data_IF_084513078908
#
_entry.id   IF_084513078908
#
_cell.length_a   1.000
_cell.length_b   1.000
_cell.length_c   1.000
_cell.angle_alpha   90.00
_cell.angle_beta   90.00
_cell.angle_gamma   90.00
#
_symmetry.space_group_name_H-M   'P 1'
#
loop_
_entity.id
_entity.type
_entity.pdbx_description
1 polymer ?
#
# COMPACT_ATOMS: atom_id res chain seq x y z
N UNK A 1 -35.85 -13.78 76.36
CA UNK A 1 -35.59 -14.78 75.54
C UNK A 1 -35.59 -14.62 73.85
N UNK A 2 -34.73 -15.67 73.61
CA UNK A 2 -34.39 -15.36 71.81
C UNK A 2 -35.70 -15.75 71.20
N UNK A 3 -35.82 -15.52 69.95
CA UNK A 3 -34.54 -15.27 69.00
C UNK A 3 -34.77 -14.75 67.17
N UNK A 4 -33.77 -14.55 66.99
CA UNK A 4 -33.18 -14.91 64.95
C UNK A 4 -33.86 -13.36 64.59
N UNK A 5 -33.40 -13.41 63.83
CA UNK A 5 -33.34 -12.51 62.59
C UNK A 5 -31.94 -12.51 61.85
N UNK A 6 -32.38 -13.91 60.80
CA UNK A 6 -31.38 -13.96 59.74
C UNK A 6 -31.24 -13.28 59.07
N UNK A 7 -30.60 -12.16 58.62
CA UNK A 7 -30.13 -11.41 57.71
C UNK A 7 -28.96 -11.87 56.62
N UNK A 8 -29.83 -12.49 55.49
CA UNK A 8 -29.13 -13.00 54.17
C UNK A 8 -28.51 -11.73 53.90
N UNK A 9 -26.99 -11.88 53.38
CA UNK A 9 -26.50 -11.33 52.92
C UNK A 9 -26.56 -11.94 51.38
N UNK A 10 -26.80 -11.10 50.34
CA UNK A 10 -26.80 -11.65 49.04
C UNK A 10 -25.17 -11.15 48.79
N UNK A 11 -24.42 -12.69 48.30
CA UNK A 11 -22.97 -12.24 47.37
C UNK A 11 -23.18 -11.99 46.34
N UNK A 12 -22.77 -11.13 46.05
CA UNK A 12 -22.32 -10.40 45.36
C UNK A 12 -21.49 -10.65 44.32
N UNK A 13 -21.36 -11.64 44.02
CA UNK A 13 -20.65 -11.79 42.45
C UNK A 13 -20.45 -10.80 41.61
N UNK A 14 -18.80 -9.66 41.80
CA UNK A 14 -18.37 -9.02 40.74
C UNK A 14 -18.04 -10.16 40.06
N UNK A 15 -18.75 -10.88 38.86
CA UNK A 15 -17.75 -11.23 37.81
C UNK A 15 -16.92 -9.65 37.44
N UNK A 16 -15.50 -9.67 37.24
CA UNK A 16 -14.78 -9.18 36.84
C UNK A 16 -14.59 -9.80 35.37
N UNK A 17 -15.33 -9.46 34.22
CA UNK A 17 -14.95 -9.49 32.94
C UNK A 17 -14.09 -9.05 32.96
N UNK A 18 -13.09 -9.72 33.08
CA UNK A 18 -11.72 -9.24 32.43
C UNK A 18 -11.84 -8.92 30.88
N UNK A 19 -12.79 -7.89 30.83
CA UNK A 19 -11.92 -7.09 29.14
C UNK A 19 -10.94 -7.47 28.78
N UNK A 20 -9.92 -8.40 28.77
CA UNK A 20 -9.11 -8.29 27.79
C UNK A 20 -9.26 -8.17 26.26
N UNK A 21 -8.95 -6.60 26.55
CA UNK A 21 -9.11 -5.93 24.66
C UNK A 21 -7.95 -5.89 24.42
N UNK A 22 -7.19 -7.42 24.18
CA UNK A 22 -6.53 -7.59 23.13
C UNK A 22 -6.62 -7.13 21.54
N UNK A 23 -6.59 -5.55 21.49
CA UNK A 23 -6.86 -5.09 20.09
C UNK A 23 -5.95 -5.63 19.40
N UNK A 24 -6.27 -6.69 19.06
CA UNK A 24 -5.51 -7.12 17.69
C UNK A 24 -5.24 -6.06 16.52
N UNK A 25 -3.81 -4.95 16.48
CA UNK A 25 -3.86 -3.75 15.66
C UNK A 25 -3.91 -4.35 14.51
N UNK A 26 -5.10 -4.58 13.46
CA UNK A 26 -5.25 -5.20 12.46
C UNK A 26 -4.59 -4.34 11.29
N UNK A 27 -3.79 -3.53 11.80
CA UNK A 27 -2.76 -2.97 11.25
C UNK A 27 -2.06 -3.69 9.81
N UNK A 28 -3.02 -3.58 8.74
CA UNK A 28 -3.06 -4.50 7.18
C UNK A 28 -1.29 -4.12 6.97
N UNK A 29 -0.51 -5.06 6.73
CA UNK A 29 1.09 -5.02 6.69
C UNK A 29 1.29 -4.34 5.62
N UNK A 30 0.54 -3.80 4.78
CA UNK A 30 0.64 -3.16 3.42
C UNK A 30 0.75 -1.76 3.73
N UNK A 31 0.19 -1.36 4.60
CA UNK A 31 -0.11 0.58 5.04
C UNK A 31 1.24 0.67 5.29
N UNK A 32 2.01 0.03 5.99
CA UNK A 32 3.70 0.30 6.49
C UNK A 32 4.32 0.52 5.56
N UNK A 33 4.40 -0.83 4.68
CA UNK A 33 4.87 -0.72 3.48
C UNK A 33 4.70 0.67 2.42
N UNK A 34 3.43 0.73 2.36
CA UNK A 34 3.15 1.89 1.84
C UNK A 34 3.92 3.16 2.30
N UNK A 35 3.73 3.66 3.22
CA UNK A 35 4.09 5.00 3.93
C UNK A 35 5.80 4.76 3.93
N UNK A 36 6.38 3.44 4.13
CA UNK A 36 8.07 3.37 4.16
C UNK A 36 8.25 4.00 2.44
N UNK A 37 7.57 3.64 1.68
CA UNK A 37 7.86 3.83 0.13
C UNK A 37 7.60 4.91 -0.16
N UNK A 38 6.49 5.76 0.10
CA UNK A 38 5.99 7.24 0.26
C UNK A 38 7.19 8.17 0.77
N UNK A 39 7.42 7.64 2.10
CA UNK A 39 8.55 8.52 2.74
C UNK A 39 10.41 8.52 2.20
N UNK A 40 10.14 7.71 1.85
CA UNK A 40 11.81 7.09 2.02
C UNK A 40 12.05 7.12 0.04
N UNK A 41 10.72 6.95 -1.03
CA UNK A 41 10.79 6.93 -2.46
C UNK A 41 11.46 8.15 -2.95
N UNK A 42 12.16 8.37 -4.11
CA UNK A 42 12.47 8.66 -5.21
C UNK A 42 11.25 9.39 -5.51
N UNK A 43 10.72 10.65 -5.75
CA UNK A 43 10.33 10.73 -6.67
C UNK A 43 10.63 10.77 -8.60
N UNK A 44 9.54 10.31 -9.43
CA UNK A 44 9.51 9.95 -10.80
C UNK A 44 9.07 11.17 -11.38
N UNK A 45 9.11 11.96 -12.47
CA UNK A 45 9.06 13.12 -12.83
C UNK A 45 7.62 12.08 -13.83
N UNK A 46 6.78 12.87 -13.79
CA UNK A 46 5.28 12.74 -14.31
C UNK A 46 4.68 12.78 -15.87
N UNK A 47 5.26 14.35 -16.13
CA UNK A 47 4.86 15.12 -17.13
C UNK A 47 4.49 14.41 -18.22
N UNK A 48 5.64 13.04 -18.62
CA UNK A 48 6.07 12.54 -20.02
C UNK A 48 4.86 11.27 -19.57
N UNK A 49 4.89 10.77 -18.60
CA UNK A 49 3.67 9.66 -18.49
C UNK A 49 2.06 10.17 -18.86
N UNK A 50 2.10 11.37 -18.07
CA UNK A 50 0.68 11.81 -18.14
C UNK A 50 0.20 11.80 -19.79
N UNK A 51 1.27 12.64 -20.48
CA UNK A 51 1.24 12.83 -22.01
C UNK A 51 1.14 11.65 -22.90
N UNK A 52 1.43 10.29 -22.16
CA UNK A 52 1.48 9.15 -22.95
C UNK A 52 0.12 8.99 -22.57
N UNK A 53 -0.15 8.91 -21.59
CA UNK A 53 -1.59 8.52 -21.29
C UNK A 53 -2.63 9.29 -21.94
N UNK A 54 -2.71 10.30 -21.89
CA UNK A 54 -3.54 11.40 -22.81
C UNK A 54 -3.66 10.69 -24.45
N UNK A 55 -2.54 10.81 -24.94
CA UNK A 55 -2.09 9.46 -25.96
C UNK A 55 -2.99 8.62 -26.11
N UNK A 56 -2.92 7.59 -25.40
CA UNK A 56 -3.18 6.66 -25.58
C UNK A 56 -4.58 6.11 -25.14
N UNK A 57 -5.15 7.30 -24.20
CA UNK A 57 -7.04 7.70 -24.38
C UNK A 57 -7.60 8.24 -25.54
N UNK A 58 -6.41 9.10 -26.54
CA UNK A 58 -6.49 9.45 -27.92
C UNK A 58 -6.73 8.37 -28.36
N UNK A 59 -6.11 7.84 -28.39
CA UNK A 59 -5.80 6.17 -29.18
C UNK A 59 -7.03 4.97 -28.79
N UNK A 60 -7.60 5.04 -27.66
CA UNK A 60 -8.63 4.40 -27.24
C UNK A 60 -7.79 3.04 -26.72
N UNK A 61 -6.51 3.04 -26.50
CA UNK A 61 -5.99 2.09 -25.47
C UNK A 61 -6.29 1.48 -24.57
N UNK A 62 -6.90 0.34 -24.67
CA UNK A 62 -7.17 -0.25 -23.08
C UNK A 62 -6.37 0.00 -21.89
N UNK A 63 -5.30 -0.08 -21.78
CA UNK A 63 -4.34 0.31 -20.77
C UNK A 63 -4.18 1.62 -20.23
N UNK A 64 -4.97 2.97 -20.58
CA UNK A 64 -4.96 4.00 -20.40
C UNK A 64 -6.18 4.30 -19.65
N UNK A 65 -6.94 3.36 -19.11
CA UNK A 65 -8.68 3.58 -18.59
C UNK A 65 -8.69 2.61 -17.36
N UNK A 66 -7.59 1.92 -16.89
CA UNK A 66 -7.77 1.43 -15.38
C UNK A 66 -6.28 2.11 -15.32
N UNK A 67 -6.16 2.20 -13.13
CA UNK A 67 -5.44 2.54 -12.21
C UNK A 67 -4.23 1.52 -12.60
N UNK A 68 -4.74 0.37 -12.69
CA UNK A 68 -3.48 -0.88 -12.27
C UNK A 68 -3.26 -1.03 -13.66
N UNK A 69 -3.17 -1.04 -14.88
CA UNK A 69 -3.10 -1.03 -16.00
C UNK A 69 -2.17 -0.08 -16.59
N UNK A 70 -2.47 1.07 -15.79
CA UNK A 70 -1.35 2.50 -16.37
C UNK A 70 -0.46 2.62 -14.94
N UNK A 71 -0.64 1.69 -14.04
CA UNK A 71 0.44 1.91 -12.81
C UNK A 71 1.61 0.52 -13.39
N UNK A 72 1.12 -0.46 -14.08
CA UNK A 72 1.70 -1.63 -14.26
C UNK A 72 2.71 -1.22 -15.62
N UNK A 73 1.97 -0.30 -16.43
CA UNK A 73 2.96 0.25 -17.72
C UNK A 73 4.49 1.44 -17.04
N UNK A 74 4.18 1.78 -16.04
CA UNK A 74 4.63 2.81 -15.10
C UNK A 74 6.06 2.08 -14.92
N UNK A 75 5.90 1.09 -14.09
CA UNK A 75 6.49 0.41 -13.06
C UNK A 75 7.28 -0.50 -14.31
N UNK A 76 6.85 -0.73 -15.80
CA UNK A 76 7.95 -1.14 -16.75
C UNK A 76 7.35 -2.72 -16.87
N UNK A 77 7.44 -2.82 -18.23
CA UNK A 77 6.40 -4.23 -18.58
C UNK A 77 7.64 -5.13 -18.27
N UNK A 78 8.77 -5.12 -18.19
CA UNK A 78 9.66 -5.81 -17.43
C UNK A 78 9.17 -6.10 -15.89
N UNK A 79 8.32 -7.51 -15.85
CA UNK A 79 7.76 -7.74 -14.63
C UNK A 79 8.68 -9.13 -14.70
N UNK A 80 9.82 -8.96 -14.64
CA UNK A 80 10.77 -9.87 -14.75
C UNK A 80 11.56 -10.08 -13.01
N UNK A 81 10.24 -11.03 -12.66
CA UNK A 81 10.97 -10.98 -11.00
C UNK A 81 9.86 -12.22 -10.61
N UNK A 82 10.28 -12.97 -9.77
CA UNK A 82 10.08 -14.36 -9.79
C UNK A 82 8.42 -13.80 -9.00
N UNK A 83 8.31 -12.75 -8.36
CA UNK A 83 7.30 -12.50 -7.50
C UNK A 83 6.87 -11.09 -7.38
N UNK A 84 5.43 -10.74 -8.25
CA UNK A 84 5.25 -9.49 -8.19
C UNK A 84 3.64 -9.65 -7.64
N UNK A 85 3.37 -7.88 -6.79
CA UNK A 85 2.22 -8.19 -5.48
C UNK A 85 1.99 -6.88 -6.34
N UNK A 86 0.44 -7.17 -7.01
CA UNK A 86 0.02 -5.50 -6.93
C UNK A 86 -1.20 -5.29 -6.21
N UNK A 87 -1.42 -4.21 -5.91
CA UNK A 87 -2.49 -4.34 -4.78
C UNK A 87 -2.73 -2.50 -5.37
N UNK A 88 -4.22 -2.28 -4.98
CA UNK A 88 -5.16 -1.14 -5.61
C UNK A 88 -5.64 -0.57 -4.67
N UNK A 89 -5.92 0.23 -4.24
CA UNK A 89 -6.65 0.75 -2.94
C UNK A 89 -7.19 2.19 -3.46
N UNK A 90 -8.77 2.38 -3.40
CA UNK A 90 -9.02 3.25 -3.52
C UNK A 90 -9.20 4.29 -2.45
N UNK A 91 -8.92 5.78 -2.49
CA UNK A 91 -8.97 7.21 -1.86
C UNK A 91 -10.51 7.64 -2.03
N UNK A 92 -11.11 7.16 -2.72
CA UNK A 92 -12.79 7.74 -2.95
C UNK A 92 -13.42 7.37 -1.47
N UNK A 93 -13.97 8.34 -1.12
CA UNK A 93 -14.91 8.20 0.07
C UNK A 93 -16.42 8.01 -0.58
N UNK A 94 -16.35 7.76 -1.63
CA UNK A 94 -17.72 7.76 -2.69
C UNK A 94 -17.79 6.13 -3.54
N UNK A 95 -18.69 5.40 -3.80
CA UNK A 95 -18.99 5.00 -4.73
C UNK A 95 -17.93 4.89 -6.06
N UNK A 96 -17.76 6.10 -6.40
CA UNK A 96 -17.25 5.95 -7.85
C UNK A 96 -15.82 5.84 -7.55
N UNK A 97 -14.75 4.78 -8.06
CA UNK A 97 -13.20 5.33 -7.72
C UNK A 97 -13.11 5.99 -8.48
N UNK A 98 -12.38 7.15 -8.05
CA UNK A 98 -11.66 8.82 -8.63
C UNK A 98 -10.75 8.91 -8.44
N UNK A 99 -10.26 8.38 -7.39
CA UNK A 99 -8.85 8.19 -6.61
C UNK A 99 -8.40 7.03 -6.59
N UNK A 100 -7.45 6.55 -6.79
CA UNK A 100 -6.57 5.48 -6.56
C UNK A 100 -4.59 5.98 -6.10
N UNK A 101 -4.60 4.98 -5.33
CA UNK A 101 -3.06 4.37 -4.99
C UNK A 101 -3.02 3.01 -5.57
N UNK A 102 -1.83 2.75 -6.11
CA UNK A 102 -1.64 1.47 -6.74
C UNK A 102 -0.10 1.07 -6.36
N UNK A 103 0.21 -0.13 -5.32
CA UNK A 103 1.15 -0.52 -5.01
C UNK A 103 1.70 -1.57 -5.79
N UNK A 104 3.09 -1.55 -6.32
CA UNK A 104 3.42 -2.61 -7.51
C UNK A 104 5.02 -2.61 -6.31
N UNK A 105 5.41 -4.52 -6.01
CA UNK A 105 6.21 -4.72 -5.00
C UNK A 105 6.61 -5.69 -6.11
N UNK A 106 8.36 -6.17 -6.00
CA UNK A 106 8.79 -7.20 -7.17
C UNK A 106 9.68 -7.36 -6.08
N UNK A 107 9.64 -8.83 -5.72
CA UNK A 107 10.78 -9.83 -4.97
C UNK A 107 11.44 -10.39 -5.49
N UNK A 108 12.83 -10.41 -5.19
CA UNK A 108 13.52 -11.59 -5.26
C UNK A 108 14.18 -11.25 -6.94
N UNK A 109 14.12 -10.34 -6.83
CA UNK A 109 14.91 -10.06 -8.15
C UNK A 109 16.93 -10.34 -8.53
N UNK A 110 16.39 -10.68 -10.42
CA UNK A 110 17.92 -11.73 -10.16
C UNK A 110 18.98 -10.45 -10.34
N UNK A 111 18.74 -8.85 -10.32
CA UNK A 111 20.16 -8.36 -10.49
C UNK A 111 20.85 -8.50 -9.12
N UNK A 112 22.21 -8.75 -9.40
CA UNK A 112 23.23 -8.82 -8.31
C UNK A 112 23.04 -7.75 -7.34
N UNK A 113 22.62 -6.76 -6.88
CA UNK A 113 22.82 -5.70 -6.21
C UNK A 113 21.37 -5.61 -5.48
N UNK A 114 19.90 -5.45 -6.12
CA UNK A 114 18.62 -5.18 -5.52
C UNK A 114 18.41 -6.35 -5.46
N UNK A 115 17.42 -6.33 -4.47
CA UNK A 115 16.73 -7.57 -4.21
C UNK A 115 15.18 -7.32 -4.12
N UNK A 116 14.79 -6.67 -3.98
CA UNK A 116 13.52 -5.70 -3.85
C UNK A 116 13.00 -4.43 -4.20
N UNK A 117 11.77 -4.46 -5.56
CA UNK A 117 11.90 -3.19 -6.04
C UNK A 117 10.18 -2.67 -5.91
N UNK A 118 10.31 -1.10 -5.94
CA UNK A 118 8.52 -1.06 -4.61
C UNK A 118 8.04 0.10 -5.94
N UNK A 119 7.05 0.33 -6.61
CA UNK A 119 6.40 1.37 -6.80
C UNK A 119 5.40 2.19 -5.86
N UNK A 120 4.74 3.40 -5.48
CA UNK A 120 4.14 3.63 -5.33
C UNK A 120 3.28 4.92 -6.30
N UNK A 121 1.97 4.46 -7.14
CA UNK A 121 1.68 5.45 -8.21
C UNK A 121 0.21 5.54 -7.88
N UNK A 122 -0.05 7.61 -7.22
CA UNK A 122 -1.11 8.05 -7.27
C UNK A 122 -1.92 8.00 -8.36
N UNK A 123 -2.94 7.68 -8.17
CA UNK A 123 -4.21 8.23 -9.44
C UNK A 123 -4.92 9.17 -9.01
N UNK A 124 -5.50 9.96 -10.16
CA UNK A 124 -6.64 10.56 -10.12
C UNK A 124 -7.17 10.89 -11.03
N UNK A 125 -8.68 10.88 -11.57
CA UNK A 125 -9.72 10.72 -12.81
C UNK A 125 -10.10 12.35 -12.67
N UNK A 126 -9.46 12.87 -14.27
CA UNK A 126 -9.31 14.41 -14.53
C UNK A 126 -10.72 14.59 -15.58
N UNK A 127 -11.50 14.55 -15.37
CA UNK A 127 -12.88 14.41 -16.23
C UNK A 127 -13.20 12.59 -16.84
N UNK A 128 -12.78 12.16 -17.72
CA UNK A 128 -12.72 11.05 -18.20
C UNK A 128 -11.35 10.02 -18.61
N UNK A 129 -10.20 11.02 -17.90
CA UNK A 129 -8.75 10.40 -17.89
C UNK A 129 -7.81 10.27 -16.81
N UNK A 130 -7.10 9.26 -16.87
CA UNK A 130 -6.62 9.18 -15.24
C UNK A 130 -5.32 9.61 -15.67
N UNK A 131 -4.80 10.54 -14.25
CA UNK A 131 -3.91 11.21 -14.15
C UNK A 131 -3.01 11.05 -13.25
N UNK A 132 -2.01 10.75 -13.30
CA UNK A 132 -0.72 10.34 -12.90
C UNK A 132 -0.77 11.62 -11.44
N UNK A 133 -0.67 11.59 -10.03
CA UNK A 133 -0.51 12.45 -9.28
C UNK A 133 0.84 12.27 -8.67
N UNK A 134 1.51 11.94 -8.67
CA UNK A 134 2.46 10.88 -7.98
C UNK A 134 3.35 9.33 -7.87
N UNK A 135 4.32 10.11 -8.19
CA UNK A 135 5.42 8.23 -8.33
C UNK A 135 6.19 8.01 -7.19
N UNK A 136 6.23 7.09 -6.46
CA UNK A 136 7.12 6.86 -5.56
C UNK A 136 8.06 5.70 -6.14
N UNK A 137 9.59 5.83 -6.35
CA UNK A 137 10.07 4.35 -6.37
C UNK A 137 11.29 4.63 -5.11
N UNK A 138 11.03 3.10 -4.76
CA UNK A 138 11.99 2.49 -3.69
C UNK A 138 12.51 1.44 -3.85
N UNK A 139 14.18 0.79 -3.36
CA UNK A 139 14.02 -0.62 -3.30
C UNK A 139 14.70 -1.21 -2.19
N UNK A 140 15.16 -2.36 -2.09
CA UNK A 140 15.91 -2.77 -0.51
C UNK A 140 16.83 -3.47 -1.40
N UNK A 141 18.37 -3.44 -0.98
CA UNK A 141 19.47 -4.29 -1.58
C UNK A 141 20.03 -5.64 -1.30
N UNK A 142 20.66 -6.58 -1.67
CA UNK A 142 21.07 -7.62 -1.17
C UNK A 142 22.23 -7.66 -0.14
N UNK A 143 22.17 -8.49 0.45
CA UNK A 143 23.19 -8.45 1.83
C UNK A 143 24.22 -8.05 1.21
N UNK A 144 25.22 -7.07 1.89
CA UNK A 144 26.55 -6.36 2.04
C UNK A 144 26.42 -5.28 0.87
N UNK A 145 24.98 -5.15 -0.06
CA UNK A 145 24.80 -4.46 -1.36
C UNK A 145 24.57 -3.12 -1.05
N UNK A 146 24.35 -2.56 0.64
CA UNK A 146 24.03 -1.12 0.84
C UNK A 146 22.73 -1.72 1.64
N UNK A 147 21.88 -0.62 1.91
CA UNK A 147 20.70 -0.64 2.31
C UNK A 147 19.77 -1.94 2.57
N UNK A 148 19.07 -2.65 3.76
CA UNK A 148 18.33 -3.57 3.59
C UNK A 148 17.24 -3.16 4.10
N UNK A 149 16.60 -1.80 4.16
CA UNK A 149 15.08 -1.59 4.61
C UNK A 149 14.91 -0.74 3.20
N UNK A 150 13.88 -0.21 3.24
CA UNK A 150 12.83 0.79 2.08
C UNK A 150 13.74 1.85 2.04
N UNK A 151 14.24 2.27 0.40
CA UNK A 151 15.02 3.70 0.50
C UNK A 151 15.34 3.21 -1.14
N UNK A 152 15.47 5.11 -1.79
CA UNK A 152 15.95 5.11 -2.94
C UNK A 152 17.64 5.46 -3.47
N UNK A 153 18.56 5.10 -1.85
CA UNK A 153 19.62 5.33 -2.11
C UNK A 153 20.22 4.24 -3.35
N UNK A 154 21.24 3.89 -4.18
CA UNK A 154 21.54 3.48 -5.03
C UNK A 154 22.30 1.82 -3.86
N UNK A 155 21.87 0.83 -4.32
CA UNK A 155 22.93 -0.36 -4.20
C UNK A 155 24.21 -0.38 -4.88
N UNK A 156 25.19 -0.88 -4.17
CA UNK A 156 26.57 -1.08 -3.97
C UNK A 156 27.40 -1.90 -4.92
#
# INVERSE_FOLDING_TARGET
>A
MRPYFLILIPALFTLSCGADTTRESSQDPLWELEQQVYENGENIEIADINQSIEQASTMRLSWAYSPITIAIRVAGQQMISPQVKIIAKSKSGNELITHAVVMIEKKNLQDDSVNNQYYRIELKLAGSIWQVMDIKKAWTCKANRGHQVVNAELCK
#
